data_IF_929625649672
#
_entry.id   IF_929625649672
#
_cell.length_a   1.000
_cell.length_b   1.000
_cell.length_c   1.000
_cell.angle_alpha   90.00
_cell.angle_beta   90.00
_cell.angle_gamma   90.00
#
_symmetry.space_group_name_H-M   'P 1'
#
loop_
_entity.id
_entity.type
_entity.pdbx_description
1 polymer ?
#
# COMPACT_ATOMS: atom_id res chain seq x y z
N UNK A 1 -22.16 1.72 -13.07
CA UNK A 1 -20.80 2.62 -13.29
C UNK A 1 -19.84 2.75 -11.81
N UNK A 2 -18.37 3.15 -12.01
CA UNK A 2 -17.57 3.03 -11.54
C UNK A 2 -17.68 4.05 -9.56
N UNK A 3 -17.90 3.40 -8.28
CA UNK A 3 -18.04 4.54 -7.71
C UNK A 3 -16.54 5.21 -7.00
N UNK A 4 -16.65 6.53 -6.39
CA UNK A 4 -15.55 7.09 -6.12
C UNK A 4 -15.19 6.19 -4.98
N UNK A 5 -13.57 5.89 -4.84
CA UNK A 5 -12.96 5.26 -3.43
C UNK A 5 -13.48 5.59 -2.71
N UNK A 6 -13.78 7.02 -2.38
CA UNK A 6 -14.18 7.55 -0.85
C UNK A 6 -15.15 7.30 -0.39
N UNK A 7 -16.23 6.59 -1.14
CA UNK A 7 -17.76 5.50 -0.69
C UNK A 7 -17.13 4.47 -0.07
N UNK A 8 -15.84 4.19 -0.11
CA UNK A 8 -15.80 2.92 0.82
C UNK A 8 -15.27 3.09 1.98
N UNK A 9 -15.07 4.17 2.50
CA UNK A 9 -14.17 4.70 4.07
C UNK A 9 -15.90 5.06 4.61
N UNK A 10 -15.94 3.98 6.24
CA UNK A 10 -16.86 4.82 6.68
C UNK A 10 -15.88 4.46 7.94
N UNK A 11 -15.66 5.89 8.78
CA UNK A 11 -15.37 5.75 10.12
C UNK A 11 -15.60 5.79 11.39
N UNK A 12 -17.01 4.92 11.25
CA UNK A 12 -17.88 4.67 12.20
C UNK A 12 -17.83 3.19 12.18
N UNK A 13 -17.44 2.62 11.25
CA UNK A 13 -18.12 1.03 11.23
C UNK A 13 -16.63 0.45 11.16
N UNK A 14 -15.34 0.90 10.62
CA UNK A 14 -14.22 0.74 11.04
C UNK A 14 -12.54 2.13 10.61
N UNK A 15 -11.75 1.84 11.29
CA UNK A 15 -10.72 2.80 11.35
C UNK A 15 -9.80 1.66 10.59
N UNK A 16 -9.59 0.78 10.14
CA UNK A 16 -8.94 0.05 9.58
C UNK A 16 -9.32 -0.51 7.74
N UNK A 17 -8.36 -0.44 7.10
CA UNK A 17 -9.06 -1.00 6.08
C UNK A 17 -7.63 -1.56 5.24
N UNK A 18 -7.87 -2.73 4.13
CA UNK A 18 -7.21 -3.22 3.48
C UNK A 18 -6.79 -2.83 2.19
N UNK A 19 -5.72 -2.16 1.87
CA UNK A 19 -5.51 -1.63 0.61
C UNK A 19 -4.48 -2.58 -0.35
N UNK A 20 -4.56 -3.01 -1.61
CA UNK A 20 -3.91 -3.51 -2.50
C UNK A 20 -3.68 -2.56 -4.01
N UNK A 21 -2.44 -2.25 -4.12
CA UNK A 21 -2.55 -2.07 -5.48
C UNK A 21 -1.47 -3.03 -6.55
N UNK A 22 -1.64 -3.09 -7.64
CA UNK A 22 -1.35 -4.49 -8.44
C UNK A 22 -0.77 -3.27 -9.63
N UNK A 23 0.42 -4.24 -10.37
CA UNK A 23 1.40 -3.15 -11.29
C UNK A 23 0.36 -4.57 -12.41
N UNK A 24 0.10 -3.60 -13.57
CA UNK A 24 -0.37 -4.84 -15.07
C UNK A 24 0.28 -4.74 -16.13
N UNK A 25 0.37 -5.08 -17.11
CA UNK A 25 0.97 -5.50 -18.13
C UNK A 25 2.27 -6.36 -18.17
N UNK A 26 2.15 -6.81 -17.00
CA UNK A 26 3.98 -7.70 -16.43
C UNK A 26 4.81 -6.89 -16.15
N UNK A 27 4.19 -5.41 -15.79
CA UNK A 27 5.29 -4.73 -15.01
C UNK A 27 5.35 -5.15 -13.43
N UNK A 28 6.72 -5.60 -12.95
CA UNK A 28 7.04 -5.89 -11.48
C UNK A 28 7.55 -4.74 -11.11
N UNK A 29 7.29 -4.83 -9.30
CA UNK A 29 8.06 -4.07 -8.28
C UNK A 29 8.87 -4.57 -8.04
N UNK A 30 8.80 -5.77 -8.10
CA UNK A 30 10.61 -6.90 -7.44
C UNK A 30 10.06 -8.43 -7.97
N UNK A 31 11.27 -8.55 -7.43
CA UNK A 31 10.82 -10.49 -8.06
C UNK A 31 11.69 -10.52 -9.49
N UNK A 32 11.90 -11.63 -9.80
CA UNK A 32 12.53 -12.16 -11.16
C UNK A 32 11.51 -12.08 -12.09
N UNK A 33 11.48 -11.93 -13.26
CA UNK A 33 10.44 -12.00 -14.54
C UNK A 33 10.90 -13.18 -15.14
N UNK A 34 10.47 -13.94 -15.00
CA UNK A 34 10.75 -15.41 -15.51
C UNK A 34 10.64 -16.00 -17.00
N UNK A 35 10.42 -14.82 -17.86
CA UNK A 35 10.15 -14.78 -19.47
C UNK A 35 11.91 -14.13 -20.04
N UNK A 36 12.44 -13.49 -18.93
CA UNK A 36 13.20 -12.21 -19.57
C UNK A 36 14.76 -12.61 -18.72
N UNK A 37 14.53 -13.58 -17.29
CA UNK A 37 15.16 -13.73 -16.18
C UNK A 37 16.27 -12.25 -15.88
N UNK A 38 15.21 -11.09 -15.89
CA UNK A 38 15.38 -9.82 -15.07
C UNK A 38 14.97 -9.98 -13.75
N UNK A 39 15.66 -9.46 -13.32
CA UNK A 39 15.91 -8.96 -11.62
C UNK A 39 15.80 -7.86 -11.13
N UNK A 40 14.04 -7.26 -10.69
CA UNK A 40 13.96 -6.24 -9.76
C UNK A 40 13.91 -6.34 -8.43
N UNK A 41 14.69 -7.07 -8.05
CA UNK A 41 14.11 -7.44 -6.49
C UNK A 41 15.01 -6.19 -5.58
N UNK A 42 16.01 -5.57 -6.10
CA UNK A 42 16.60 -4.74 -5.35
C UNK A 42 15.81 -3.58 -5.24
N UNK A 43 14.13 -2.94 -5.71
CA UNK A 43 13.11 -2.68 -5.40
C UNK A 43 12.21 -3.02 -4.38
N UNK A 44 12.39 -4.12 -3.62
CA UNK A 44 11.71 -4.16 -2.42
C UNK A 44 11.90 -3.21 -1.30
N UNK A 45 12.95 -3.27 -0.85
CA UNK A 45 13.38 -2.65 0.39
C UNK A 45 12.59 -0.98 -0.26
N UNK A 46 13.26 -0.58 -1.05
CA UNK A 46 12.43 0.90 -1.71
C UNK A 46 10.99 0.99 -1.40
N UNK A 47 10.46 0.01 -1.86
CA UNK A 47 8.93 -0.07 -1.73
C UNK A 47 8.54 -0.14 0.03
N UNK A 48 9.22 -0.99 0.26
CA UNK A 48 9.10 -1.23 1.97
C UNK A 48 9.54 0.45 2.81
N UNK A 49 10.42 0.57 2.80
CA UNK A 49 10.84 2.21 3.25
C UNK A 49 9.97 3.11 3.11
N UNK A 50 9.56 3.63 1.50
CA UNK A 50 8.44 4.50 1.18
C UNK A 50 7.20 4.04 2.07
N UNK A 51 6.33 2.83 2.29
CA UNK A 51 5.11 3.09 2.98
C UNK A 51 5.52 3.51 3.85
N UNK A 52 6.49 2.81 4.93
CA UNK A 52 6.36 3.47 6.04
C UNK A 52 7.02 4.56 6.37
N UNK A 53 7.82 5.29 5.85
CA UNK A 53 7.71 7.22 5.64
C UNK A 53 6.46 7.42 5.15
N UNK A 54 6.09 7.30 4.11
CA UNK A 54 4.02 7.80 4.11
C UNK A 54 3.45 7.70 5.36
N UNK A 55 3.44 6.86 6.07
CA UNK A 55 2.81 6.45 7.01
C UNK A 55 2.89 7.59 8.23
N UNK A 56 4.53 8.24 8.35
CA UNK A 56 4.80 9.13 8.96
C UNK A 56 4.25 10.62 8.66
N UNK A 57 4.55 10.94 7.56
CA UNK A 57 3.61 12.44 7.05
C UNK A 57 1.84 11.93 6.58
N UNK A 58 1.50 11.26 6.70
CA UNK A 58 -0.35 11.00 6.30
C UNK A 58 -0.74 10.87 7.90
N UNK A 59 -1.87 11.24 8.55
CA UNK A 59 -2.44 10.62 9.90
C UNK A 59 -2.99 8.93 9.52
N UNK A 60 -1.93 8.40 8.95
CA UNK A 60 -2.75 6.46 9.03
C UNK A 60 -1.18 5.98 9.71
N UNK A 61 -1.85 4.76 10.32
CA UNK A 61 -0.87 3.62 10.63
C UNK A 61 -1.31 2.51 9.95
N UNK A 62 0.49 1.99 9.81
CA UNK A 62 0.72 0.72 9.01
C UNK A 62 0.50 -0.50 10.01
N UNK A 63 -0.38 -1.68 9.66
CA UNK A 63 -0.32 -2.25 10.46
C UNK A 63 0.20 -3.60 10.23
N UNK A 64 -0.30 -3.84 8.95
CA UNK A 64 0.57 -4.88 8.06
C UNK A 64 1.06 -4.31 7.25
N UNK A 65 1.96 -5.15 6.14
CA UNK A 65 2.53 -4.85 4.96
C UNK A 65 3.09 -5.84 4.12
N UNK A 66 2.64 -5.82 2.97
CA UNK A 66 3.63 -7.20 2.07
C UNK A 66 4.05 -6.38 0.87
N UNK A 67 4.50 -7.12 0.32
CA UNK A 67 5.45 -6.30 -1.01
C UNK A 67 5.60 -7.65 -1.91
N UNK A 68 4.85 -7.65 -2.52
CA UNK A 68 4.92 -8.85 -3.67
C UNK A 68 5.70 -9.21 -5.25
N UNK A 69 6.22 -9.70 -6.00
CA UNK A 69 6.56 -9.13 -7.04
C UNK A 69 5.71 -7.99 -8.05
N UNK A 70 4.90 -8.06 -7.96
CA UNK A 70 3.72 -7.40 -8.85
C UNK A 70 2.17 -6.82 -7.69
N UNK A 71 2.20 -6.73 -6.59
CA UNK A 71 1.48 -5.97 -5.98
C UNK A 71 2.02 -5.79 -4.93
N UNK A 72 1.32 -4.68 -4.11
CA UNK A 72 1.28 -4.52 -2.59
C UNK A 72 -0.23 -4.89 -1.63
N UNK A 73 0.46 -5.50 -0.62
CA UNK A 73 -0.64 -5.45 0.29
C UNK A 73 -0.99 -4.42 1.85
N UNK A 74 -1.71 -3.60 1.85
CA UNK A 74 -1.32 -2.93 2.95
C UNK A 74 -2.44 -2.81 4.01
N UNK A 75 -2.48 -3.18 5.14
CA UNK A 75 -3.04 -2.83 5.86
C UNK A 75 -2.94 -1.75 6.89
N UNK A 76 -4.19 -0.39 6.91
CA UNK A 76 -4.05 0.96 7.39
C UNK A 76 -5.26 1.07 8.23
N UNK A 77 -4.40 1.90 9.31
CA UNK A 77 -5.57 2.48 10.35
C UNK A 77 -5.36 3.86 10.14
N UNK A 78 -6.73 4.24 9.77
CA UNK A 78 -6.77 5.71 9.90
C UNK A 78 -6.97 6.45 11.19
N UNK A 79 -5.93 7.54 11.20
CA UNK A 79 -5.79 7.98 12.45
C UNK A 79 -6.29 9.14 12.56
N UNK A 80 -7.59 9.29 12.90
CA UNK A 80 -8.34 10.16 13.12
C UNK A 80 -7.66 10.86 14.30
N UNK A 81 -7.47 10.94 15.58
CA UNK A 81 -7.24 11.60 16.15
C UNK A 81 -5.69 12.65 16.10
N UNK A 82 -4.90 11.96 15.53
CA UNK A 82 -3.47 12.26 14.85
C UNK A 82 -3.84 13.64 14.03
N UNK A 83 -5.24 13.35 12.88
CA UNK A 83 -5.94 14.14 12.42
C UNK A 83 -6.36 15.83 12.34
N UNK A 84 -7.03 15.00 13.52
CA UNK A 84 -7.75 16.84 14.21
C UNK A 84 -6.88 16.98 15.48
N UNK A 85 -5.57 16.67 16.01
CA UNK A 85 -4.56 17.19 16.28
C UNK A 85 -3.62 18.34 16.09
N UNK A 86 -3.66 17.99 14.50
CA UNK A 86 -3.13 19.07 13.38
C UNK A 86 -3.65 20.02 13.03
#
# INVERSE_FOLDING_TARGET
MPRPRKSLINLSDTPYYHCVSRCVRRAYLCGEDNQTGKSYEHRRQWVEDRLLFLAEVFCVDVCAYAVMSNHTHLVLRINKQKADSL
#
